data_IF_872177999617
#
_entry.id   IF_872177999617
#
_cell.length_a   1.000
_cell.length_b   1.000
_cell.length_c   1.000
_cell.angle_alpha   90.00
_cell.angle_beta   90.00
_cell.angle_gamma   90.00
#
_symmetry.space_group_name_H-M   'P 1'
#
loop_
_entity.id
_entity.type
_entity.pdbx_description
1 polymer ?
#
# COMPACT_ATOMS: atom_id res chain seq x y z
N UNK A 1 -0.56 -8.76 -3.98
CA UNK A 1 -1.63 -7.44 -4.01
C UNK A 1 -1.62 -7.18 -5.13
N UNK A 2 -2.40 -6.58 -5.94
CA UNK A 2 -2.40 -5.54 -7.05
C UNK A 2 -2.52 -3.98 -6.88
N UNK A 3 -1.69 -3.28 -7.30
CA UNK A 3 -2.03 -1.87 -7.13
C UNK A 3 -3.34 -1.29 -8.13
N UNK A 4 -4.61 -0.78 -6.89
CA UNK A 4 -5.51 -0.48 -7.39
C UNK A 4 -5.65 1.06 -8.35
N UNK A 5 -4.49 1.73 -8.55
CA UNK A 5 -4.09 2.35 -9.63
C UNK A 5 -4.14 2.25 -10.75
N UNK A 6 -2.66 1.43 -11.11
CA UNK A 6 -2.72 0.78 -12.42
C UNK A 6 -2.33 -0.44 -12.69
N UNK A 7 -3.48 -1.01 -11.69
CA UNK A 7 -3.46 -2.55 -11.76
C UNK A 7 -2.21 -3.86 -12.04
N UNK A 8 -1.36 -2.76 -12.32
CA UNK A 8 -0.18 -3.53 -13.22
C UNK A 8 1.41 -3.72 -11.92
N UNK A 9 1.52 -3.06 -10.99
CA UNK A 9 2.22 -3.27 -9.83
C UNK A 9 1.58 -4.52 -8.93
N UNK A 10 2.55 -5.35 -8.11
CA UNK A 10 2.08 -6.15 -7.27
C UNK A 10 3.03 -5.74 -5.75
N UNK A 11 2.24 -6.53 -4.81
CA UNK A 11 2.75 -6.20 -3.79
C UNK A 11 2.60 -7.57 -3.38
N UNK A 12 3.92 -8.23 -2.45
CA UNK A 12 4.00 -9.79 -1.85
C UNK A 12 4.06 -9.44 -0.45
N UNK A 13 3.39 -10.47 0.41
CA UNK A 13 3.61 -10.87 2.08
C UNK A 13 3.74 -12.20 1.95
N UNK A 14 5.09 -12.14 2.98
CA UNK A 14 5.34 -13.77 3.01
C UNK A 14 4.39 -14.18 4.22
N UNK A 15 4.15 -13.47 5.19
CA UNK A 15 2.94 -13.69 6.35
C UNK A 15 1.60 -13.02 6.31
N UNK A 16 0.69 -13.24 6.72
CA UNK A 16 -0.55 -12.80 7.45
C UNK A 16 0.23 -11.73 8.55
N UNK A 17 -0.42 -10.71 8.61
CA UNK A 17 -0.06 -9.79 10.00
C UNK A 17 -1.19 -8.87 9.58
N UNK A 18 -1.26 -8.66 11.10
CA UNK A 18 -2.16 -7.62 11.66
C UNK A 18 -2.06 -6.28 11.65
N UNK A 19 -1.45 -5.75 10.75
CA UNK A 19 -0.71 -4.66 10.24
C UNK A 19 -1.14 -3.75 8.98
N UNK A 20 -1.54 -2.89 8.82
CA UNK A 20 -1.90 -1.85 7.36
C UNK A 20 -0.73 -1.05 7.29
N UNK A 21 0.07 -1.40 5.97
CA UNK A 21 1.22 -0.50 5.26
C UNK A 21 0.74 0.73 4.49
N UNK A 22 1.21 1.69 4.53
CA UNK A 22 1.44 2.57 2.92
C UNK A 22 2.45 1.89 1.81
N UNK A 23 1.87 1.27 1.31
CA UNK A 23 3.38 0.79 -0.29
C UNK A 23 3.15 2.00 -1.20
N UNK A 24 4.03 2.02 -1.78
CA UNK A 24 4.52 3.18 -2.89
C UNK A 24 4.49 2.32 -4.18
N UNK A 25 3.52 2.49 -5.25
CA UNK A 25 3.65 1.13 -6.66
C UNK A 25 4.91 1.72 -7.00
N UNK A 26 5.84 0.75 -7.61
CA UNK A 26 7.13 1.16 -8.37
C UNK A 26 6.73 1.69 -9.47
N UNK A 27 5.60 0.81 -10.80
CA UNK A 27 4.85 1.29 -11.94
C UNK A 27 4.16 2.96 -12.25
N UNK A 28 3.78 3.15 -11.23
CA UNK A 28 2.85 4.23 -11.32
C UNK A 28 3.43 5.79 -10.55
N UNK A 29 4.39 5.10 -9.11
CA UNK A 29 4.71 6.19 -8.06
C UNK A 29 3.69 6.47 -7.03
N UNK A 30 2.08 6.31 -7.53
CA UNK A 30 1.11 6.13 -6.26
C UNK A 30 1.05 5.37 -4.95
N UNK A 31 0.25 6.39 -4.26
CA UNK A 31 0.81 5.13 -2.87
C UNK A 31 -0.99 4.84 -2.69
N UNK A 32 -0.77 3.51 -1.84
CA UNK A 32 -2.19 2.98 -1.49
C UNK A 32 -1.53 2.36 -0.12
N UNK A 33 -2.78 2.17 0.66
CA UNK A 33 -2.66 1.31 1.77
C UNK A 33 -3.10 -0.18 1.62
N UNK A 34 -2.24 -1.33 1.78
CA UNK A 34 -2.70 -2.95 2.30
C UNK A 34 -2.92 -3.38 3.44
N UNK A 35 -3.60 -3.69 3.61
CA UNK A 35 -3.95 -4.62 4.77
C UNK A 35 -4.14 -5.86 4.72
N UNK A 36 -2.98 -5.97 5.45
CA UNK A 36 -2.29 -7.85 5.04
C UNK A 36 -3.51 -8.90 6.69
N UNK A 37 -4.13 -8.50 7.33
CA UNK A 37 -5.35 -9.11 7.90
C UNK A 37 -6.08 -9.28 6.97
N UNK A 38 -6.52 -8.59 6.39
CA UNK A 38 -7.89 -8.86 5.36
C UNK A 38 -7.49 -8.95 4.11
N UNK A 39 -6.08 -8.91 3.74
CA UNK A 39 -5.69 -8.83 2.16
C UNK A 39 -6.46 -7.40 1.34
N UNK A 40 -7.07 -6.86 1.99
CA UNK A 40 -7.46 -5.45 0.84
C UNK A 40 -6.31 -4.11 0.52
N UNK A 41 -6.95 -3.69 -0.23
CA UNK A 41 -5.56 -2.72 -0.81
C UNK A 41 -7.04 -1.99 -1.38
N UNK A 42 -6.60 -0.35 -0.84
CA UNK A 42 -7.55 0.72 -0.44
C UNK A 42 -6.35 1.88 -1.34
N UNK A 43 -7.08 2.82 -2.77
CA UNK A 43 -6.22 3.65 -3.08
C UNK A 43 -6.01 5.04 -1.40
N UNK A 44 -4.53 5.06 -1.46
CA UNK A 44 -4.74 6.01 -0.67
C UNK A 44 -4.16 7.28 -1.26
N UNK A 45 -4.46 8.57 -0.77
CA UNK A 45 -4.03 10.04 -0.83
C UNK A 45 -2.54 9.55 -0.68
N UNK A 46 -1.18 10.36 -0.99
CA UNK A 46 -0.06 11.07 -0.02
C UNK A 46 -0.21 11.45 1.31
N UNK A 47 -0.30 10.65 2.06
CA UNK A 47 0.30 11.26 3.36
C UNK A 47 1.65 12.12 3.30
N UNK A 48 1.18 13.73 3.90
CA UNK A 48 2.08 14.16 4.08
C UNK A 48 3.12 13.60 5.36
N UNK A 49 3.83 13.51 5.12
CA UNK A 49 4.86 12.81 6.59
C UNK A 49 5.04 14.55 7.17
N UNK A 50 4.45 14.07 8.41
CA UNK A 50 4.39 15.55 9.38
C UNK A 50 6.09 14.82 9.89
N UNK A 51 7.08 15.62 9.87
CA UNK A 51 8.12 16.09 10.37
C UNK A 51 7.98 15.74 11.74
N UNK A 52 8.53 14.33 12.45
CA UNK A 52 8.77 14.34 14.13
C UNK A 52 9.25 15.28 14.48
N UNK A 53 8.10 16.04 16.03
CA UNK A 53 9.20 17.04 16.78
C UNK A 53 10.32 16.18 16.99
#
# INVERSE_FOLDING_TARGET
MQCPWCEKGETLADKPADIKISCQCPRCGRIYHVDFSTLKVEKAAAIRRKRGA
#
